data_IF_590143237158
#
_entry.id   IF_590143237158
#
_cell.length_a   1.000
_cell.length_b   1.000
_cell.length_c   1.000
_cell.angle_alpha   90.00
_cell.angle_beta   90.00
_cell.angle_gamma   90.00
#
_symmetry.space_group_name_H-M   'P 1'
#
loop_
_entity.id
_entity.type
_entity.pdbx_description
1 polymer ?
#
# COMPACT_ATOMS: atom_id res chain seq x y z
N UNK A 1 7.88 -19.42 29.50
CA UNK A 1 7.05 -19.00 30.00
C UNK A 1 5.72 -19.24 29.15
N UNK A 2 4.34 -19.89 29.81
CA UNK A 2 3.59 -20.40 28.95
C UNK A 2 2.41 -19.02 29.00
N UNK A 3 2.01 -18.74 28.00
CA UNK A 3 0.16 -17.96 28.23
C UNK A 3 -0.27 -18.45 28.34
N UNK A 4 -1.38 -18.22 29.52
CA UNK A 4 -2.60 -18.75 29.62
C UNK A 4 -3.69 -18.22 29.28
N UNK A 5 -3.49 -17.08 29.12
CA UNK A 5 -4.72 -16.07 28.43
C UNK A 5 -4.30 -15.28 27.19
N UNK A 6 -5.05 -15.19 26.43
CA UNK A 6 -4.73 -14.00 25.40
C UNK A 6 -5.40 -12.51 25.50
N UNK A 7 -4.58 -11.79 26.72
CA UNK A 7 -5.09 -10.81 26.98
C UNK A 7 -3.97 -9.39 26.08
N UNK A 8 -4.59 -8.21 25.99
CA UNK A 8 -3.40 -7.33 24.99
C UNK A 8 -2.36 -7.11 25.67
N UNK A 9 -1.81 -7.54 27.29
CA UNK A 9 -0.89 -7.20 27.34
C UNK A 9 0.11 -8.31 26.74
N UNK A 10 -0.36 -9.27 26.69
CA UNK A 10 -0.06 -10.87 26.06
C UNK A 10 0.52 -10.34 24.82
N UNK A 11 -0.28 -10.38 23.92
CA UNK A 11 -0.58 -10.26 22.23
C UNK A 11 0.63 -8.71 22.46
N UNK A 12 0.83 -7.87 22.60
CA UNK A 12 2.06 -6.67 22.39
C UNK A 12 3.21 -7.61 22.84
N UNK A 13 3.28 -8.33 24.04
CA UNK A 13 4.61 -9.10 24.40
C UNK A 13 5.36 -9.55 23.01
N UNK A 14 3.95 -10.75 22.59
CA UNK A 14 4.51 -11.75 21.87
C UNK A 14 4.56 -11.14 20.31
N UNK A 15 3.56 -9.56 20.34
CA UNK A 15 3.86 -8.99 18.43
C UNK A 15 5.68 -9.09 18.90
N UNK A 16 5.96 -8.19 20.00
CA UNK A 16 7.33 -7.62 20.29
C UNK A 16 8.28 -8.84 20.07
N UNK A 17 8.30 -9.72 20.53
CA UNK A 17 9.40 -11.23 20.50
C UNK A 17 9.33 -11.79 19.11
N UNK A 18 7.92 -12.03 18.30
CA UNK A 18 7.83 -11.98 17.03
C UNK A 18 8.51 -11.26 16.27
N UNK A 19 8.55 -9.73 16.29
CA UNK A 19 9.26 -8.75 15.40
C UNK A 19 10.79 -9.03 15.68
N UNK A 20 11.49 -9.29 17.04
CA UNK A 20 12.67 -8.97 17.23
C UNK A 20 12.91 -10.59 16.48
N UNK A 21 12.68 -11.86 16.51
CA UNK A 21 13.01 -12.95 16.01
C UNK A 21 12.99 -12.94 14.59
N UNK A 22 11.90 -11.90 14.13
CA UNK A 22 11.78 -11.81 12.29
C UNK A 22 12.45 -10.91 11.65
N UNK A 23 13.69 -9.83 12.42
CA UNK A 23 14.80 -9.52 12.08
C UNK A 23 15.51 -10.04 11.47
N UNK A 24 16.02 -11.11 11.69
CA UNK A 24 17.02 -12.04 10.69
C UNK A 24 16.45 -12.68 9.70
N UNK A 25 14.95 -12.70 9.80
CA UNK A 25 14.57 -13.53 8.57
C UNK A 25 14.11 -12.29 6.90
N UNK A 26 13.82 -10.91 8.02
CA UNK A 26 13.43 -9.93 7.44
C UNK A 26 14.66 -9.59 6.57
N UNK A 27 16.47 -9.58 7.27
CA UNK A 27 17.66 -9.33 6.76
C UNK A 27 17.83 -10.23 5.43
N UNK A 28 17.43 -11.50 5.60
CA UNK A 28 17.77 -12.63 5.23
C UNK A 28 17.12 -12.77 3.62
N UNK A 29 15.56 -12.52 3.82
CA UNK A 29 14.93 -11.71 2.44
C UNK A 29 15.01 -10.58 1.96
N UNK A 30 15.70 -9.25 2.66
CA UNK A 30 15.69 -8.08 2.28
C UNK A 30 14.39 -7.25 2.36
N UNK A 31 13.09 -7.39 3.36
CA UNK A 31 12.10 -7.32 3.64
C UNK A 31 11.86 -6.65 5.14
N UNK A 32 11.29 -5.79 5.19
CA UNK A 32 10.46 -5.25 6.23
C UNK A 32 9.45 -5.21 6.81
N UNK A 33 9.20 -6.22 7.75
CA UNK A 33 8.38 -6.97 8.68
C UNK A 33 7.86 -6.05 9.82
N UNK A 34 6.80 -5.86 9.59
CA UNK A 34 6.00 -4.95 11.00
C UNK A 34 4.52 -5.46 11.37
N UNK A 35 4.71 -5.77 12.78
CA UNK A 35 3.01 -6.15 12.95
C UNK A 35 2.28 -5.18 12.71
N UNK A 36 1.11 -5.64 11.62
CA UNK A 36 0.27 -4.75 11.21
C UNK A 36 -1.54 -5.39 12.48
N UNK A 37 -0.97 -4.97 13.68
CA UNK A 37 -2.19 -5.15 14.54
C UNK A 37 -2.51 -6.25 14.68
N UNK A 38 -3.98 -7.09 15.61
CA UNK A 38 -4.27 -8.54 15.69
C UNK A 38 -5.41 -7.90 16.48
N UNK A 39 -6.08 -9.21 16.74
CA UNK A 39 -6.90 -9.55 17.56
C UNK A 39 -6.63 -10.82 18.94
N UNK A 40 -6.73 -9.83 20.01
CA UNK A 40 -7.35 -10.87 21.31
C UNK A 40 -8.22 -11.10 21.59
N UNK A 41 -8.57 -12.05 22.48
CA UNK A 41 -9.64 -12.82 23.55
C UNK A 41 -9.79 -14.46 23.13
N UNK A 42 -10.97 -14.58 23.79
CA UNK A 42 -11.17 -15.94 23.86
C UNK A 42 -11.40 -16.23 22.64
N UNK A 43 -11.68 -16.14 21.22
CA UNK A 43 -12.04 -17.29 20.34
C UNK A 43 -10.89 -16.33 19.19
N UNK A 44 -10.45 -17.32 18.63
CA UNK A 44 -9.43 -17.31 17.55
C UNK A 44 -8.12 -16.15 17.82
N UNK A 45 -7.74 -15.37 18.49
CA UNK A 45 -6.50 -14.18 18.78
C UNK A 45 -5.35 -15.09 17.18
N UNK A 46 -5.37 -13.64 16.02
CA UNK A 46 -4.28 -13.93 15.57
C UNK A 46 -3.33 -12.35 15.88
N UNK A 47 -2.33 -12.79 15.20
CA UNK A 47 -1.22 -11.66 14.70
C UNK A 47 -0.62 -11.41 13.65
N UNK A 48 -1.23 -9.93 13.05
CA UNK A 48 -1.06 -9.90 11.44
C UNK A 48 0.55 -9.22 11.39
N UNK A 49 1.30 -9.96 10.54
CA UNK A 49 2.57 -9.28 9.81
C UNK A 49 2.40 -8.73 8.71
N UNK A 50 2.52 -7.60 8.79
CA UNK A 50 2.97 -6.91 7.09
C UNK A 50 4.40 -6.76 6.93
N UNK A 51 4.08 -7.24 5.48
CA UNK A 51 5.76 -7.27 4.73
C UNK A 51 5.96 -6.55 3.78
N UNK A 52 6.40 -5.46 4.03
CA UNK A 52 7.25 -4.76 3.08
C UNK A 52 8.41 -4.69 2.48
N UNK A 53 8.56 -4.80 0.91
CA UNK A 53 9.99 -5.04 0.38
C UNK A 53 11.15 -4.12 0.60
N UNK A 54 12.03 -4.18 1.05
CA UNK A 54 12.87 -3.41 1.41
C UNK A 54 13.70 -3.18 -0.17
N UNK A 55 13.06 -1.82 -0.60
CA UNK A 55 13.47 -1.42 -2.11
C UNK A 55 14.66 -1.99 -2.50
N UNK A 56 15.47 -2.79 -2.95
CA UNK A 56 16.48 -3.43 -3.79
C UNK A 56 16.94 -2.29 -4.67
N UNK A 57 17.63 -1.13 -4.38
CA UNK A 57 18.55 -0.58 -5.11
C UNK A 57 18.30 0.36 -6.64
N UNK A 58 16.51 0.04 -6.64
CA UNK A 58 15.99 0.88 -8.48
C UNK A 58 15.25 2.40 -7.57
N UNK A 59 15.29 2.84 -6.72
CA UNK A 59 14.78 4.05 -6.22
C UNK A 59 12.97 4.08 -6.33
N UNK A 60 12.72 3.01 -6.72
CA UNK A 60 11.45 2.49 -7.19
C UNK A 60 10.45 2.11 -6.02
N UNK A 61 9.97 2.87 -5.36
CA UNK A 61 8.84 2.61 -4.20
C UNK A 61 7.83 1.66 -4.56
N UNK A 62 7.61 1.16 -3.37
CA UNK A 62 6.63 -0.64 -3.19
C UNK A 62 5.33 -0.33 -4.51
N UNK A 63 4.78 1.32 -3.78
CA UNK A 63 3.77 1.95 -4.80
C UNK A 63 3.49 1.84 -6.08
N UNK A 64 4.92 2.64 -7.14
CA UNK A 64 5.53 2.07 -8.13
C UNK A 64 5.38 1.28 -8.92
N UNK A 65 5.77 0.23 -8.58
CA UNK A 65 6.18 -0.87 -8.60
C UNK A 65 4.82 -1.82 -8.68
N UNK A 66 4.17 -1.73 -7.49
CA UNK A 66 2.57 -1.97 -7.90
C UNK A 66 2.16 -1.06 -8.98
N UNK A 67 1.84 0.15 -9.04
CA UNK A 67 1.10 0.90 -10.44
C UNK A 67 1.90 0.09 -11.53
N UNK A 68 3.33 0.08 -11.90
CA UNK A 68 3.38 -0.57 -13.18
C UNK A 68 3.00 -1.72 -13.75
N UNK A 69 3.23 -2.48 -12.53
CA UNK A 69 2.78 -4.00 -12.64
C UNK A 69 0.89 -3.78 -12.77
N UNK A 70 0.21 -3.21 -12.44
CA UNK A 70 -1.48 -3.25 -12.62
C UNK A 70 -1.76 -1.96 -13.29
N UNK A 71 -1.25 -1.21 -13.75
CA UNK A 71 -1.97 -0.16 -14.35
C UNK A 71 -2.59 -0.80 -16.29
N UNK A 72 -1.40 -1.58 -16.36
CA UNK A 72 -1.96 -2.28 -18.08
C UNK A 72 -3.39 -2.86 -17.69
N UNK A 73 -3.72 -4.00 -17.08
CA UNK A 73 -4.77 -4.56 -16.31
C UNK A 73 -5.86 -3.45 -16.71
N UNK A 74 -5.77 -2.14 -16.08
CA UNK A 74 -6.97 -1.40 -15.41
C UNK A 74 -7.26 0.00 -16.77
N UNK A 75 -6.16 -0.39 -18.19
CA UNK A 75 -6.13 0.62 -19.24
C UNK A 75 -5.24 1.90 -18.75
N UNK A 76 -4.46 1.77 -18.02
CA UNK A 76 -3.72 3.18 -17.40
C UNK A 76 -2.30 3.03 -18.45
N UNK A 77 -1.19 3.64 -18.21
CA UNK A 77 -0.14 3.57 -19.19
C UNK A 77 0.91 3.31 -17.27
N UNK A 78 1.46 2.48 -17.26
CA UNK A 78 2.73 2.82 -16.33
C UNK A 78 3.46 3.98 -15.86
N UNK A 79 3.71 5.05 -17.03
CA UNK A 79 4.23 5.79 -17.27
C UNK A 79 3.60 7.15 -15.88
N UNK A 80 2.34 7.10 -16.11
CA UNK A 80 1.23 8.16 -15.01
C UNK A 80 1.39 7.65 -13.79
N UNK A 81 2.65 7.00 -13.38
CA UNK A 81 2.52 7.22 -11.67
C UNK A 81 3.48 8.55 -11.13
N UNK A 82 3.24 9.25 -10.73
CA UNK A 82 3.86 10.76 -10.28
C UNK A 82 3.72 11.76 -11.38
N UNK A 83 2.55 11.39 -12.67
CA UNK A 83 1.85 12.83 -12.80
C UNK A 83 0.91 13.43 -12.37
N UNK A 84 0.98 14.70 -12.09
CA UNK A 84 -0.18 15.52 -12.19
C UNK A 84 -1.24 15.88 -13.03
N UNK A 85 -2.36 15.78 -12.20
CA UNK A 85 -3.94 15.51 -12.78
C UNK A 85 -4.87 16.64 -12.07
N UNK A 86 -5.58 17.42 -12.52
CA UNK A 86 -6.40 18.06 -11.72
C UNK A 86 -7.36 17.93 -12.01
N UNK A 87 -8.61 17.87 -10.44
CA UNK A 87 -9.80 17.62 -10.61
C UNK A 87 -10.21 18.08 -9.94
N UNK A 88 -11.66 18.24 -10.31
CA UNK A 88 -12.21 19.93 -9.72
C UNK A 88 -11.86 21.03 -9.45
N UNK A 89 -10.85 21.89 -9.99
CA UNK A 89 -9.96 22.66 -10.16
C UNK A 89 -8.62 22.56 -8.81
N UNK A 90 -8.81 20.95 -8.71
CA UNK A 90 -7.50 20.83 -7.55
C UNK A 90 -6.48 20.22 -8.27
N UNK A 91 -5.45 20.46 -8.09
CA UNK A 91 -3.60 19.77 -7.94
C UNK A 91 -4.04 18.26 -8.10
N UNK A 92 -3.66 17.13 -8.12
CA UNK A 92 -3.26 15.96 -7.31
C UNK A 92 -2.36 15.29 -8.43
N UNK A 93 -1.42 14.43 -7.97
CA UNK A 93 -0.40 13.42 -8.30
C UNK A 93 -0.84 11.95 -7.84
N UNK A 94 -0.60 11.09 -9.25
CA UNK A 94 -0.78 9.77 -8.80
C UNK A 94 0.23 9.15 -8.25
N UNK A 95 -0.22 8.38 -7.27
CA UNK A 95 0.55 8.08 -6.43
C UNK A 95 0.83 5.89 -5.87
N UNK A 96 -0.52 5.52 -6.84
CA UNK A 96 -0.63 4.38 -6.48
C UNK A 96 -1.87 3.51 -7.17
N UNK A 97 -2.13 2.47 -7.05
CA UNK A 97 -3.42 1.93 -7.79
C UNK A 97 -3.32 0.38 -6.46
N UNK A 98 -4.85 0.18 -6.28
CA UNK A 98 -5.24 -0.53 -5.23
C UNK A 98 -6.35 -1.24 -6.38
N UNK A 99 -6.16 -2.32 -6.44
CA UNK A 99 -6.39 -3.71 -7.18
C UNK A 99 -8.16 -4.15 -6.27
N UNK A 100 -7.40 -3.83 -4.80
CA UNK A 100 -8.98 -4.67 -4.04
C UNK A 100 -9.89 -3.39 -4.25
N UNK A 101 -9.67 -1.91 -4.76
CA UNK A 101 -10.91 -1.17 -4.50
C UNK A 101 -11.81 -1.15 -5.96
N UNK A 102 -12.42 -1.81 -6.76
CA UNK A 102 -12.93 -1.98 -8.04
C UNK A 102 -13.83 -0.66 -7.96
N UNK A 103 -14.22 0.09 -7.45
CA UNK A 103 -14.77 1.54 -7.73
C UNK A 103 -13.72 2.49 -7.58
N UNK A 104 -12.42 2.71 -6.74
CA UNK A 104 -11.92 3.40 -6.77
C UNK A 104 -10.55 2.83 -6.42
N UNK A 105 -9.96 2.55 -7.99
CA UNK A 105 -9.13 1.70 -7.96
C UNK A 105 -7.63 2.65 -7.97
N UNK A 106 -7.55 3.83 -8.20
CA UNK A 106 -6.43 4.60 -8.38
C UNK A 106 -6.62 5.66 -7.49
N UNK A 107 -4.60 5.59 -6.44
CA UNK A 107 -4.88 6.50 -5.67
C UNK A 107 -4.30 7.48 -6.54
N UNK A 108 -4.62 9.05 -5.67
CA UNK A 108 -4.22 10.65 -5.80
C UNK A 108 -3.80 11.20 -4.33
N UNK A 109 -2.80 11.56 -4.53
CA UNK A 109 -2.48 12.52 -3.64
C UNK A 109 -2.79 14.05 -3.76
N UNK A 110 -3.36 15.00 -3.05
CA UNK A 110 -3.65 16.54 -3.41
C UNK A 110 -2.07 17.05 -2.98
N UNK A 111 -1.77 17.85 -3.63
CA UNK A 111 -0.47 18.50 -4.27
C UNK A 111 -0.10 19.57 -2.87
N UNK A 112 -1.46 19.89 -2.05
CA UNK A 112 -1.55 21.19 -1.15
C UNK A 112 -1.43 20.39 0.24
N UNK A 113 -1.64 19.60 0.44
CA UNK A 113 -1.79 18.65 2.05
C UNK A 113 -1.30 17.80 1.87
N UNK A 114 -1.19 17.05 0.92
CA UNK A 114 -0.20 15.46 1.31
C UNK A 114 -1.73 14.32 1.25
N UNK A 115 -2.51 14.79 1.00
CA UNK A 115 -3.79 14.00 1.46
C UNK A 115 -4.12 12.85 0.39
N UNK A 116 -4.25 11.56 1.05
CA UNK A 116 -4.54 10.55 -0.24
C UNK A 116 -5.95 9.85 -0.06
N UNK A 117 -6.43 10.43 -1.46
CA UNK A 117 -7.65 10.00 -2.01
C UNK A 117 -7.85 9.45 -2.81
N UNK A 118 -9.16 8.14 -3.18
CA UNK A 118 -9.50 6.89 -3.88
C UNK A 118 -9.98 7.77 -5.09
N UNK A 119 -9.77 7.97 -6.51
CA UNK A 119 -10.56 8.30 -7.52
C UNK A 119 -10.52 7.07 -9.30
N UNK A 120 -11.48 7.17 -9.56
CA UNK A 120 -11.96 5.79 -10.28
C UNK A 120 -11.33 6.27 -11.51
N UNK A 121 -10.85 5.07 -12.42
CA UNK A 121 -9.45 5.19 -13.55
C UNK A 121 -10.00 6.26 -14.58
N UNK A 122 -11.30 6.18 -14.99
CA UNK A 122 -12.41 7.06 -15.51
C UNK A 122 -11.79 8.51 -15.91
N UNK A 123 -11.67 9.00 -14.36
CA UNK A 123 -11.14 10.59 -14.26
C UNK A 123 -9.74 10.54 -14.44
N UNK A 124 -8.89 9.76 -14.12
CA UNK A 124 -7.58 9.86 -14.68
C UNK A 124 -7.41 9.55 -16.13
N UNK A 125 -8.13 8.63 -16.82
CA UNK A 125 -8.14 8.62 -18.62
C UNK A 125 -8.65 9.96 -18.98
N UNK A 126 -10.09 10.50 -18.53
CA UNK A 126 -9.90 12.06 -18.81
C UNK A 126 -8.99 13.11 -18.91
N UNK A 127 -8.13 13.01 -17.76
CA UNK A 127 -7.16 14.57 -18.03
C UNK A 127 -5.93 14.27 -17.82
N UNK A 128 -5.28 12.90 -18.14
CA UNK A 128 -3.96 12.42 -18.77
C UNK A 128 -4.53 12.07 -20.33
N UNK A 129 -5.35 11.90 -21.33
CA UNK A 129 -5.48 11.94 -22.43
C UNK A 129 -4.94 10.85 -23.08
N UNK A 130 -5.41 9.59 -23.23
CA UNK A 130 -5.20 9.26 -24.60
C UNK A 130 -6.81 9.99 -25.42
N UNK A 131 -5.83 10.86 -26.31
CA UNK A 131 -6.87 11.37 -26.98
C UNK A 131 -7.13 10.01 -27.61
N UNK A 132 -8.41 10.36 -27.98
CA UNK A 132 -8.62 9.41 -29.16
C UNK A 132 -8.59 9.82 -29.93
N UNK A 133 -7.78 8.95 -30.88
CA UNK A 133 -7.32 9.48 -32.47
C UNK A 133 -8.46 9.42 -33.02
N UNK A 134 -8.62 10.79 -34.09
CA UNK A 134 -10.09 11.23 -34.72
C UNK A 134 -10.53 9.97 -35.13
#
# INVERSE_FOLDING_TARGET
MKITSFTRAEHTRLSRAIEAALGKVADDFGVDLSCGGGLYGDHNPHIKIAVSVRDNGSGMTSAEASFRRYAAMYGMQPDWFGKAVVIDRTAYEIVGIKPNAPKYTVQIKRCHDGRIFGCTVSTVTRQLGIKAAA
#
